data_IF_627340000260
#
_entry.id   IF_627340000260
#
_cell.length_a   1.000
_cell.length_b   1.000
_cell.length_c   1.000
_cell.angle_alpha   90.00
_cell.angle_beta   90.00
_cell.angle_gamma   90.00
#
_symmetry.space_group_name_H-M   'P 1'
#
loop_
_entity.id
_entity.type
_entity.pdbx_description
1 polymer ?
#
# COMPACT_ATOMS: atom_id res chain seq x y z
N UNK A 1 -1.72 0.92 0.04
CA UNK A 1 -2.09 0.83 1.10
C UNK A 1 -3.05 -0.16 1.57
N UNK A 2 -3.84 -0.90 2.53
CA UNK A 2 -3.90 -2.27 2.37
C UNK A 2 -4.87 -2.84 3.83
N UNK A 3 -5.98 -3.12 4.09
CA UNK A 3 -6.79 -3.56 5.54
C UNK A 3 -7.21 -5.31 5.40
N UNK A 4 -6.93 -5.92 5.99
CA UNK A 4 -7.44 -7.18 6.34
C UNK A 4 -9.09 -7.11 6.96
N UNK A 5 -10.04 -7.47 6.52
CA UNK A 5 -11.07 -7.92 7.98
C UNK A 5 -11.70 -9.48 7.69
N UNK A 6 -11.52 -9.64 8.58
CA UNK A 6 -12.44 -11.38 8.82
C UNK A 6 -12.89 -11.71 10.06
N UNK A 7 -13.77 -12.37 10.18
CA UNK A 7 -14.46 -12.67 11.10
C UNK A 7 -13.93 -14.27 12.07
N UNK A 8 -13.51 -13.95 13.40
CA UNK A 8 -13.16 -15.26 14.02
C UNK A 8 -14.10 -15.83 15.08
N UNK A 9 -14.68 -17.03 15.22
CA UNK A 9 -15.38 -17.26 16.84
C UNK A 9 -16.51 -16.11 17.29
N UNK A 10 -17.36 -15.51 16.03
CA UNK A 10 -17.99 -14.43 16.26
C UNK A 10 -16.99 -13.12 16.69
N UNK A 11 -15.92 -12.69 16.38
CA UNK A 11 -15.56 -11.67 16.53
C UNK A 11 -14.90 -11.08 15.41
N UNK A 12 -15.14 -10.00 14.59
CA UNK A 12 -14.99 -9.37 13.48
C UNK A 12 -13.46 -8.16 14.31
N UNK A 13 -12.48 -8.66 12.99
CA UNK A 13 -11.28 -8.33 13.72
C UNK A 13 -11.16 -7.09 11.92
N UNK A 14 -10.35 -6.58 12.10
CA UNK A 14 -9.16 -5.64 11.04
C UNK A 14 -7.84 -5.30 11.33
N UNK A 15 -6.76 -5.12 10.85
CA UNK A 15 -5.50 -5.02 10.72
C UNK A 15 -5.27 -3.97 9.32
N UNK A 16 -4.69 -3.22 9.20
CA UNK A 16 -4.14 -2.47 8.42
C UNK A 16 -2.90 -2.92 8.06
N UNK A 17 -2.04 -3.95 6.95
CA UNK A 17 -0.56 -4.75 6.89
C UNK A 17 -0.35 -4.63 5.83
N UNK A 18 -0.73 -3.65 5.26
CA UNK A 18 0.04 -2.50 4.27
C UNK A 18 1.06 -1.26 4.85
N UNK A 19 0.78 -0.07 4.25
CA UNK A 19 1.25 1.02 4.75
C UNK A 19 0.76 1.14 6.21
N UNK A 20 1.31 1.40 6.97
CA UNK A 20 0.71 1.72 8.32
C UNK A 20 0.19 2.57 8.69
N UNK A 21 1.24 3.94 8.26
CA UNK A 21 0.78 5.23 8.69
C UNK A 21 1.33 5.78 7.44
N UNK A 22 0.85 7.32 6.87
CA UNK A 22 1.43 8.20 5.95
C UNK A 22 1.89 9.23 6.29
N UNK A 23 2.83 10.32 5.79
CA UNK A 23 3.37 11.56 6.23
C UNK A 23 2.80 12.07 4.84
N UNK A 24 2.74 13.86 5.38
CA UNK A 24 2.37 14.81 4.39
C UNK A 24 3.42 15.90 4.23
N UNK A 25 4.47 16.05 3.33
CA UNK A 25 5.37 16.84 3.43
C UNK A 25 4.89 18.15 2.08
N UNK A 26 4.31 17.57 1.46
CA UNK A 26 4.63 18.07 -0.44
C UNK A 26 2.99 18.72 0.25
N UNK A 27 2.82 20.31 -0.10
CA UNK A 27 1.60 21.34 0.06
C UNK A 27 0.33 20.73 -0.26
N UNK A 28 0.45 19.81 -1.66
CA UNK A 28 -0.21 19.64 -2.56
C UNK A 28 -1.00 18.82 -1.73
N UNK A 29 -0.32 17.96 -1.68
CA UNK A 29 -0.68 16.36 -0.37
C UNK A 29 -1.06 16.27 0.38
N UNK A 30 -0.44 17.71 1.13
CA UNK A 30 -1.48 17.94 2.76
C UNK A 30 -2.61 18.45 2.65
N UNK A 31 -2.91 19.15 1.14
CA UNK A 31 -4.18 19.66 1.23
C UNK A 31 -5.14 18.50 0.80
N UNK A 32 -4.47 17.48 -0.05
CA UNK A 32 -5.70 16.75 -0.60
C UNK A 32 -5.61 15.76 0.95
N UNK A 33 -4.76 15.55 2.12
CA UNK A 33 -4.79 14.60 3.22
C UNK A 33 -6.03 15.75 3.84
N UNK A 34 -5.51 17.18 4.25
CA UNK A 34 -7.00 17.55 4.72
C UNK A 34 -8.56 17.62 4.30
N UNK A 35 -8.98 17.25 2.76
CA UNK A 35 -10.01 17.25 1.92
C UNK A 35 -10.29 15.43 2.98
N UNK A 36 -9.33 14.81 2.81
CA UNK A 36 -9.73 13.22 3.61
C UNK A 36 -9.78 13.32 5.27
N UNK A 37 -9.16 14.04 6.14
CA UNK A 37 -9.67 14.52 7.13
C UNK A 37 -11.26 15.42 7.32
N UNK A 38 -11.61 16.09 6.43
CA UNK A 38 -12.91 16.85 6.75
C UNK A 38 -14.17 15.78 6.57
N UNK A 39 -13.56 14.66 5.06
CA UNK A 39 -14.19 13.49 4.93
C UNK A 39 -14.46 12.82 6.11
N UNK A 40 -13.26 12.66 7.12
CA UNK A 40 -13.43 11.71 7.95
C UNK A 40 -12.79 10.27 7.34
N UNK A 41 -12.22 10.43 6.23
CA UNK A 41 -11.72 9.79 5.60
C UNK A 41 -10.09 9.07 5.69
N UNK A 42 -9.54 10.14 6.61
CA UNK A 42 -7.92 10.20 7.31
C UNK A 42 -7.65 10.87 9.12
N UNK A 43 -7.59 10.66 9.75
CA UNK A 43 -6.65 11.39 10.77
C UNK A 43 -5.59 11.27 10.95
N UNK A 44 -5.29 11.95 12.10
CA UNK A 44 -4.20 11.71 12.76
C UNK A 44 -4.05 10.85 13.80
N UNK A 45 -2.73 9.86 13.44
CA UNK A 45 -2.58 8.88 14.88
C UNK A 45 -1.59 9.53 15.97
N UNK A 46 -2.19 9.50 16.95
CA UNK A 46 -1.71 10.24 18.01
C UNK A 46 -0.83 9.16 18.85
N UNK A 47 0.42 7.80 18.12
CA UNK A 47 0.70 6.80 18.51
C UNK A 47 1.97 7.61 19.76
N UNK A 48 2.04 6.78 20.60
CA UNK A 48 3.21 6.86 21.44
C UNK A 48 4.53 5.97 20.55
N UNK A 49 5.46 5.92 19.82
CA UNK A 49 6.36 6.01 19.29
C UNK A 49 7.67 5.82 20.06
N UNK A 50 8.32 4.71 19.58
CA UNK A 50 9.30 4.29 20.55
C UNK A 50 10.86 3.67 19.52
N UNK A 51 11.83 3.32 19.66
CA UNK A 51 12.95 2.43 19.18
C UNK A 51 13.50 1.62 19.79
N UNK A 52 13.83 0.57 19.44
CA UNK A 52 14.51 -0.56 20.20
C UNK A 52 15.79 -1.36 19.18
N UNK A 53 16.72 -0.91 20.04
CA UNK A 53 18.22 -1.57 19.65
C UNK A 53 18.10 -2.71 19.71
N UNK A 54 17.54 -3.10 20.14
CA UNK A 54 18.38 -5.04 20.60
C UNK A 54 18.52 -4.87 22.55
N UNK A 55 18.47 -3.85 23.10
CA UNK A 55 18.71 -4.16 24.47
C UNK A 55 17.35 -3.24 25.14
N UNK A 56 16.93 -1.99 24.53
CA UNK A 56 15.60 -1.46 24.97
C UNK A 56 14.91 -0.74 24.46
N UNK A 57 13.97 -0.42 25.25
CA UNK A 57 12.67 0.55 23.86
C UNK A 57 13.38 2.00 24.87
N UNK A 58 13.49 2.69 24.00
CA UNK A 58 13.79 4.56 23.48
C UNK A 58 12.55 5.32 23.18
N UNK A 59 11.90 5.93 24.14
CA UNK A 59 10.78 7.25 23.13
C UNK A 59 11.53 7.59 22.46
N UNK A 60 10.26 7.86 20.98
CA UNK A 60 11.02 8.68 19.79
C UNK A 60 9.75 10.21 19.73
N UNK A 61 10.26 10.98 20.62
CA UNK A 61 9.57 12.34 20.01
C UNK A 61 10.34 13.18 18.84
N UNK A 62 9.33 13.17 17.95
CA UNK A 62 9.32 13.79 16.47
C UNK A 62 8.31 14.77 16.12
N UNK A 63 8.28 15.53 15.61
CA UNK A 63 7.36 16.85 15.62
C UNK A 63 6.64 16.61 14.05
N UNK A 64 7.13 15.47 13.19
CA UNK A 64 6.28 14.61 12.04
C UNK A 64 5.17 13.66 12.88
N UNK A 65 4.02 14.63 11.88
CA UNK A 65 2.78 13.95 12.28
C UNK A 65 2.84 13.27 11.29
N UNK A 66 1.41 11.82 11.73
CA UNK A 66 1.24 10.65 11.03
C UNK A 66 -0.09 10.47 10.53
N UNK A 67 -0.11 10.45 9.75
CA UNK A 67 -1.63 9.86 9.36
C UNK A 67 -1.88 8.65 9.13
N UNK A 68 -3.32 8.09 9.00
CA UNK A 68 -4.00 6.99 8.85
C UNK A 68 -5.10 7.31 8.23
N UNK A 69 -5.81 6.53 7.32
CA UNK A 69 -6.94 6.15 6.83
C UNK A 69 -8.15 6.02 7.80
N UNK A 70 -9.37 6.12 7.91
CA UNK A 70 -10.72 5.99 8.67
C UNK A 70 -11.40 5.55 8.13
N UNK A 71 -12.36 4.32 8.61
CA UNK A 71 -11.90 3.46 10.47
C UNK A 71 -10.82 2.85 9.54
N UNK A 72 -10.21 2.48 8.17
CA UNK A 72 -9.02 1.98 8.10
C UNK A 72 -8.33 2.41 7.21
N UNK A 73 -7.24 1.73 6.75
CA UNK A 73 -6.01 2.58 6.14
C UNK A 73 -6.34 2.69 4.66
N UNK A 74 -7.48 1.59 3.85
CA UNK A 74 -8.04 1.70 2.95
C UNK A 74 -8.91 2.86 2.54
N UNK A 75 -9.24 3.41 3.56
CA UNK A 75 -10.68 4.57 3.37
C UNK A 75 -10.25 5.47 2.28
N UNK A 76 -9.06 6.46 2.17
CA UNK A 76 -8.68 7.51 1.91
C UNK A 76 -9.21 6.95 0.19
N UNK A 77 -8.68 5.98 -0.15
CA UNK A 77 -8.51 5.70 -1.61
C UNK A 77 -10.09 4.87 -1.69
N UNK A 78 -10.94 4.52 -1.15
CA UNK A 78 -11.96 3.94 -1.10
C UNK A 78 -13.27 5.68 -1.33
N UNK A 79 -12.71 6.46 -0.58
CA UNK A 79 -13.73 8.04 -0.55
C UNK A 79 -13.03 8.51 -1.73
N UNK A 80 -12.13 8.15 -2.51
CA UNK A 80 -11.72 8.85 -3.79
C UNK A 80 -12.49 8.53 -4.84
N UNK A 81 -12.46 6.56 -5.21
CA UNK A 81 -13.15 5.98 -5.95
C UNK A 81 -14.88 6.40 -5.93
N UNK A 82 -15.60 6.15 -4.49
CA UNK A 82 -16.56 6.78 -4.09
C UNK A 82 -17.17 7.95 -4.77
N UNK A 83 -16.28 9.61 -4.25
CA UNK A 83 -16.03 10.62 -4.99
C UNK A 83 -16.02 10.84 -6.75
N UNK A 84 -15.39 9.82 -6.98
CA UNK A 84 -15.69 9.79 -8.88
C UNK A 84 -16.66 9.38 -9.35
N UNK A 85 -16.88 8.28 -8.97
CA UNK A 85 -17.99 7.15 -8.90
C UNK A 85 -19.96 8.11 -9.14
N UNK A 86 -19.80 9.28 -8.07
CA UNK A 86 -20.46 9.78 -7.95
C UNK A 86 -20.55 11.66 -8.56
N UNK A 87 -19.72 11.51 -9.69
CA UNK A 87 -19.78 12.61 -10.26
C UNK A 87 -20.99 12.77 -10.88
N UNK A 88 -21.33 14.50 -10.61
CA UNK A 88 -22.91 15.21 -11.39
C UNK A 88 -22.45 15.85 -13.13
N UNK A 89 -23.28 15.26 -13.80
CA UNK A 89 -23.78 16.27 -15.17
C UNK A 89 -22.66 17.62 -14.93
N UNK A 90 -21.89 17.89 -15.48
CA UNK A 90 -21.79 16.88 -17.58
C UNK A 90 -20.08 16.28 -17.03
N UNK A 91 -19.91 15.97 -15.55
CA UNK A 91 -18.80 15.27 -15.72
C UNK A 91 -19.52 13.46 -15.66
N UNK A 92 -18.42 12.62 -16.22
CA UNK A 92 -19.28 11.39 -16.45
C UNK A 92 -18.39 10.68 -15.32
N UNK A 93 -19.40 9.78 -14.48
CA UNK A 93 -18.66 9.13 -13.55
C UNK A 93 -18.00 7.80 -13.79
N UNK A 94 -16.99 7.74 -13.07
CA UNK A 94 -15.90 6.93 -12.91
C UNK A 94 -16.27 5.40 -12.59
N UNK A 95 -16.14 4.49 -13.69
CA UNK A 95 -16.51 2.95 -13.89
C UNK A 95 -15.66 2.07 -13.41
N UNK A 96 -15.51 1.01 -12.20
CA UNK A 96 -14.52 0.75 -11.20
C UNK A 96 -14.82 -1.17 -11.39
N UNK A 97 -13.95 -1.63 -11.76
CA UNK A 97 -14.58 -3.10 -12.29
C UNK A 97 -13.49 -3.86 -11.40
N UNK A 98 -14.09 -4.77 -10.27
CA UNK A 98 -13.04 -5.08 -9.49
C UNK A 98 -13.33 -6.52 -10.52
N UNK A 99 -12.20 -7.83 -9.23
CA UNK A 99 -12.40 -8.87 -10.42
C UNK A 99 -11.52 -9.14 -11.85
N UNK A 100 -11.15 -8.24 -12.32
CA UNK A 100 -10.47 -8.31 -13.60
C UNK A 100 -9.36 -7.73 -13.64
N UNK A 101 -8.30 -8.66 -13.79
CA UNK A 101 -6.85 -8.66 -13.71
C UNK A 101 -6.39 -8.74 -15.05
N UNK A 102 -6.19 -7.41 -15.51
CA UNK A 102 -5.58 -7.09 -17.13
C UNK A 102 -4.46 -7.82 -17.07
N UNK A 103 -4.28 -8.83 -18.06
CA UNK A 103 -2.90 -9.77 -18.59
C UNK A 103 -2.71 -9.58 -20.19
N UNK A 104 -2.97 -8.64 -20.73
CA UNK A 104 -2.78 -7.80 -22.51
C UNK A 104 -3.30 -6.79 -22.91
N UNK A 105 -2.20 -6.41 -23.23
CA UNK A 105 -2.77 -4.43 -23.60
C UNK A 105 -2.36 -5.07 -25.52
N UNK A 106 -3.32 -4.44 -26.58
CA UNK A 106 -3.49 -4.06 -27.40
C UNK A 106 -3.65 -3.20 -28.18
N UNK A 107 -3.10 -2.62 -29.53
CA UNK A 107 -2.99 -1.09 -29.66
C UNK A 107 -3.84 -1.26 -31.16
N UNK A 108 -4.81 -0.86 -31.82
CA UNK A 108 -5.10 -0.67 -32.93
C UNK A 108 -5.40 1.19 -33.23
N UNK A 109 -5.61 0.89 -34.66
CA UNK A 109 -6.35 2.33 -35.47
C UNK A 109 -7.81 2.65 -34.35
N UNK A 110 -8.24 1.78 -33.80
CA UNK A 110 -9.25 1.92 -33.23
C UNK A 110 -9.41 2.49 -31.75
N UNK A 111 -7.80 2.61 -30.84
CA UNK A 111 -7.58 2.38 -29.84
C UNK A 111 -7.05 0.92 -29.65
N UNK A 112 -6.95 1.26 -27.74
CA UNK A 112 -6.57 0.34 -27.29
C UNK A 112 -7.56 -0.93 -26.72
N UNK A 113 -7.39 -2.24 -26.89
CA UNK A 113 -7.87 -3.29 -25.76
C UNK A 113 -7.40 -3.65 -25.25
N UNK A 114 -8.05 -4.46 -23.91
CA UNK A 114 -7.62 -5.12 -22.60
C UNK A 114 -8.50 -6.76 -22.71
N UNK A 115 -7.08 -7.69 -22.34
CA UNK A 115 -7.59 -8.47 -22.20
C UNK A 115 -6.79 -8.87 -20.66
N UNK A 116 -8.12 -9.48 -19.94
CA UNK A 116 -8.37 -10.16 -18.29
C UNK A 116 -8.40 -11.71 -18.45
N UNK A 117 -7.84 -12.25 -17.52
CA UNK A 117 -7.60 -13.21 -16.91
C UNK A 117 -8.88 -13.84 -16.83
N UNK A 118 -10.12 -13.60 -15.96
CA UNK A 118 -11.16 -13.34 -15.77
C UNK A 118 -12.36 -13.05 -16.46
N UNK A 119 -12.32 -12.48 -17.67
CA UNK A 119 -13.42 -12.20 -18.84
C UNK A 119 -12.78 -11.92 -20.22
N UNK A 120 -11.83 -12.33 -20.43
CA UNK A 120 -10.82 -12.38 -21.99
C UNK A 120 -11.02 -10.57 -22.30
N UNK A 121 -11.16 -10.62 -23.71
CA UNK A 121 -11.08 -9.32 -24.79
C UNK A 121 -11.96 -8.29 -24.00
N UNK A 122 -12.32 -7.20 -23.43
CA UNK A 122 -13.22 -6.11 -23.08
C UNK A 122 -13.32 -5.60 -24.39
N UNK A 123 -14.42 -5.51 -24.71
CA UNK A 123 -15.22 -5.20 -25.75
C UNK A 123 -15.47 -3.61 -26.13
N UNK A 124 -15.13 -2.63 -24.96
CA UNK A 124 -14.33 -0.99 -24.71
C UNK A 124 -13.18 -0.81 -25.83
N UNK A 125 -13.08 -0.18 -26.19
CA UNK A 125 -11.95 0.95 -26.68
C UNK A 125 -11.55 1.98 -26.01
N UNK A 126 -10.17 1.96 -25.72
CA UNK A 126 -9.34 3.07 -24.55
C UNK A 126 -8.64 4.01 -25.58
N UNK A 127 -8.50 5.31 -25.50
CA UNK A 127 -7.81 6.31 -26.58
C UNK A 127 -7.14 6.37 -25.37
N UNK A 128 -6.60 5.94 -24.21
CA UNK A 128 -5.36 5.85 -23.48
C UNK A 128 -5.33 5.05 -22.28
N UNK A 129 -4.14 4.23 -22.10
CA UNK A 129 -4.23 3.32 -21.12
C UNK A 129 -3.08 4.33 -19.80
N UNK A 130 -3.30 3.87 -18.82
CA UNK A 130 -2.41 4.30 -17.89
C UNK A 130 -2.49 3.05 -16.31
N UNK A 131 -1.05 2.33 -16.30
CA UNK A 131 -1.04 1.61 -15.43
C UNK A 131 -0.35 2.60 -13.89
N UNK A 132 -1.23 2.00 -13.11
CA UNK A 132 -1.12 2.17 -11.40
C UNK A 132 -1.04 1.05 -10.60
N UNK A 133 0.40 0.25 -11.29
CA UNK A 133 0.65 -1.25 -10.47
C UNK A 133 1.98 -1.16 -10.35
N UNK A 134 2.62 -1.97 -9.40
CA UNK A 134 3.81 -2.30 -9.07
C UNK A 134 4.94 -2.67 -10.50
N UNK A 135 6.07 -2.47 -10.64
CA UNK A 135 7.08 -1.99 -11.91
C UNK A 135 7.03 -3.57 -12.17
N UNK A 136 6.93 -4.37 -11.56
CA UNK A 136 7.05 -5.96 -12.06
C UNK A 136 6.22 -6.51 -12.83
N UNK A 137 4.59 -5.58 -12.11
CA UNK A 137 3.37 -6.29 -12.91
C UNK A 137 3.39 -5.35 -13.89
N UNK A 138 4.23 -3.92 -14.17
CA UNK A 138 3.94 -3.34 -15.84
C UNK A 138 4.20 -3.94 -16.46
N UNK A 139 5.90 -5.07 -16.23
CA UNK A 139 6.43 -5.13 -17.35
C UNK A 139 5.83 -5.93 -18.28
N UNK A 140 5.27 -7.38 -17.95
CA UNK A 140 5.10 -7.70 -19.03
C UNK A 140 3.76 -7.56 -19.87
N UNK A 141 2.73 -6.28 -19.18
CA UNK A 141 1.92 -5.42 -19.90
C UNK A 141 2.50 -4.50 -21.09
N UNK A 142 3.68 -4.24 -21.14
CA UNK A 142 4.40 -3.32 -21.66
C UNK A 142 5.29 -3.98 -22.41
N UNK A 143 6.19 -5.44 -22.28
CA UNK A 143 7.08 -5.65 -23.20
C UNK A 143 6.53 -5.62 -24.46
N UNK A 144 5.29 -6.14 -24.86
CA UNK A 144 4.82 -6.39 -26.71
C UNK A 144 4.84 -4.91 -26.94
N UNK A 145 4.03 -3.49 -26.52
CA UNK A 145 3.76 -2.80 -26.74
C UNK A 145 4.58 -1.34 -26.45
N UNK A 146 5.20 -1.23 -25.76
CA UNK A 146 6.00 -0.09 -25.08
C UNK A 146 7.30 -0.92 -24.23
N UNK A 147 8.49 -1.32 -25.11
CA UNK A 147 9.75 -1.58 -24.55
C UNK A 147 10.45 -0.76 -23.98
N UNK A 148 10.28 0.65 -24.03
CA UNK A 148 10.82 1.59 -23.38
C UNK A 148 10.24 1.95 -21.92
N UNK A 149 8.75 1.74 -21.73
CA UNK A 149 8.39 1.73 -20.77
C UNK A 149 8.34 0.09 -19.78
N UNK A 150 8.50 -0.72 -20.69
CA UNK A 150 8.95 -2.36 -20.19
C UNK A 150 10.27 -1.97 -19.52
N UNK A 151 11.27 -0.90 -19.86
CA UNK A 151 12.86 -1.12 -19.77
C UNK A 151 12.72 -0.16 -18.15
N UNK A 152 11.91 0.71 -18.25
CA UNK A 152 12.08 1.61 -16.88
C UNK A 152 11.16 0.93 -15.76
N UNK A 153 10.17 0.57 -16.60
CA UNK A 153 9.58 -0.60 -15.08
C UNK A 153 10.83 -1.68 -14.75
N UNK A 154 11.52 -2.53 -15.48
CA UNK A 154 12.42 -3.40 -15.16
C UNK A 154 13.09 -2.70 -14.06
N UNK A 155 13.58 -1.28 -14.43
CA UNK A 155 15.23 -1.22 -13.59
C UNK A 155 14.53 -0.75 -11.99
N UNK A 156 12.89 -0.84 -11.90
CA UNK A 156 12.61 -0.73 -10.38
C UNK A 156 13.11 -2.05 -9.24
N UNK A 157 14.05 -2.15 -8.35
CA UNK A 157 13.78 -2.99 -7.98
C UNK A 157 12.94 -2.94 -6.50
N UNK A 158 11.58 -3.64 -6.83
CA UNK A 158 10.87 -3.38 -5.71
C UNK A 158 11.14 -4.67 -4.74
N UNK A 159 11.15 -4.45 -3.46
CA UNK A 159 11.45 -5.72 -2.24
C UNK A 159 10.21 -6.47 -1.66
N UNK A 160 10.08 -7.73 -1.33
CA UNK A 160 9.43 -8.22 -0.24
C UNK A 160 9.06 -8.18 0.97
N UNK A 161 7.99 -8.12 1.93
CA UNK A 161 7.61 -7.80 2.87
C UNK A 161 6.97 -8.81 3.56
N UNK A 162 7.19 -9.67 4.98
CA UNK A 162 6.60 -10.45 5.24
C UNK A 162 5.75 -9.53 6.37
N UNK A 163 3.88 -9.52 6.50
CA UNK A 163 3.72 -9.31 7.54
C UNK A 163 2.57 -9.42 8.21
N UNK A 164 2.81 -9.86 9.59
CA UNK A 164 2.16 -10.91 10.84
C UNK A 164 1.07 -9.82 11.73
N UNK A 165 0.02 -10.32 11.60
CA UNK A 165 -1.29 -9.70 12.42
C UNK A 165 -1.62 -10.51 13.11
N UNK A 166 -1.88 -9.38 14.72
CA UNK A 166 -1.59 -10.66 15.83
C UNK A 166 -2.90 -10.10 16.28
N UNK A 167 -3.48 -11.07 16.58
CA UNK A 167 -5.02 -10.54 17.28
C UNK A 167 -5.04 -11.22 19.14
N UNK A 168 -4.80 -10.09 20.17
CA UNK A 168 -4.20 -10.52 21.42
C UNK A 168 -5.34 -10.68 22.13
N UNK A 169 -5.37 -11.56 23.14
CA UNK A 169 -6.64 -11.69 23.91
C UNK A 169 -7.08 -11.38 25.00
N UNK A 170 -5.54 -10.79 25.53
CA UNK A 170 -5.40 -10.13 26.71
C UNK A 170 -4.71 -8.57 26.17
N UNK A 171 -4.69 -7.38 26.98
CA UNK A 171 -3.67 -5.87 26.91
C UNK A 171 -2.21 -6.41 26.47
N UNK A 172 -1.82 -5.80 25.29
CA UNK A 172 0.09 -6.00 25.65
C UNK A 172 0.51 -5.02 26.36
N UNK A 173 1.40 -4.68 27.23
CA UNK A 173 1.90 -4.28 28.33
C UNK A 173 3.15 -3.89 27.86
N UNK A 174 3.17 -3.26 26.21
CA UNK A 174 4.50 -2.58 25.85
C UNK A 174 3.83 -0.74 26.13
N UNK A 175 5.29 -0.03 26.04
CA UNK A 175 4.77 1.32 26.69
C UNK A 175 5.10 1.88 24.71
N UNK A 176 5.00 1.50 23.87
CA UNK A 176 4.44 2.52 22.85
C UNK A 176 2.76 1.57 22.00
N UNK A 177 2.99 2.38 21.18
CA UNK A 177 1.93 2.02 20.12
C UNK A 177 2.26 2.31 18.65
N UNK A 178 3.42 2.56 18.47
CA UNK A 178 4.27 1.81 17.32
C UNK A 178 5.64 1.89 17.70
N UNK A 179 6.58 0.83 16.65
CA UNK A 179 8.02 0.75 17.42
C UNK A 179 8.34 0.68 16.31
N UNK A 180 9.74 1.24 16.19
CA UNK A 180 11.18 0.49 15.31
C UNK A 180 11.51 -0.35 15.80
N UNK A 181 12.49 -1.37 14.61
CA UNK A 181 13.22 -2.40 15.52
C UNK A 181 14.46 -2.23 14.64
N UNK A 182 15.64 -2.17 14.97
CA UNK A 182 17.04 -2.35 14.69
C UNK A 182 17.88 -3.70 14.71
N UNK A 183 16.98 -4.33 15.13
CA UNK A 183 17.79 -5.99 14.94
C UNK A 183 16.89 -7.11 14.81
N UNK A 184 17.35 -8.35 14.37
CA UNK A 184 16.74 -9.03 14.18
C UNK A 184 15.77 -9.13 12.69
N UNK A 185 14.25 -10.21 12.97
CA UNK A 185 13.47 -10.57 11.85
C UNK A 185 12.68 -9.02 11.29
N UNK A 186 12.58 -8.49 12.98
CA UNK A 186 11.85 -7.46 12.97
C UNK A 186 11.95 -5.65 12.12
N UNK A 187 10.82 -5.58 11.69
CA UNK A 187 11.76 -3.74 11.25
C UNK A 187 10.65 -3.13 12.25
N UNK A 188 9.08 -3.44 12.09
CA UNK A 188 8.24 -2.03 12.77
C UNK A 188 7.05 -2.91 13.28
N UNK A 189 6.62 -2.38 14.26
CA UNK A 189 5.45 -2.93 15.14
C UNK A 189 4.63 -1.98 15.14
N UNK A 190 3.43 -1.99 14.71
CA UNK A 190 2.26 -1.00 14.98
C UNK A 190 1.15 -1.60 16.03
N UNK A 191 0.21 -0.95 16.80
CA UNK A 191 -0.74 -1.38 17.56
C UNK A 191 -1.94 -1.17 16.88
N UNK A 192 -2.36 -2.14 15.69
CA UNK A 192 -3.49 -1.37 14.62
C UNK A 192 -4.41 -0.82 15.42
N UNK A 193 -5.22 -1.73 16.89
CA UNK A 193 -6.44 -1.08 17.21
C UNK A 193 -6.10 0.02 17.73
N UNK A 194 -4.92 1.20 18.26
CA UNK A 194 -4.92 2.03 18.50
C UNK A 194 -5.35 3.53 17.78
N UNK A 195 -5.23 3.04 16.18
CA UNK A 195 -5.07 4.00 15.59
C UNK A 195 -6.15 4.46 15.19
N UNK A 196 -6.86 5.54 15.37
CA UNK A 196 -8.20 6.16 14.87
C UNK A 196 -9.42 5.22 14.46
N UNK A 197 -10.37 4.99 15.10
CA UNK A 197 -11.57 4.57 14.03
C UNK A 197 -11.51 2.96 14.12
N UNK A 198 -10.22 1.98 14.55
CA UNK A 198 -10.69 1.04 15.06
C UNK A 198 -11.24 0.32 15.58
N UNK A 199 -11.95 -0.87 15.51
CA UNK A 199 -12.82 -1.53 16.49
C UNK A 199 -12.45 -2.71 16.83
N UNK A 200 -12.81 -3.87 17.94
CA UNK A 200 -12.61 -5.50 17.61
C UNK A 200 -11.32 -5.42 18.82
N UNK A 201 -10.43 -6.91 18.89
CA UNK A 201 -9.71 -7.06 19.86
C UNK A 201 -8.48 -6.36 19.66
N UNK A 202 -7.61 -5.88 20.71
CA UNK A 202 -6.05 -5.54 20.55
C UNK A 202 -5.63 -6.37 19.55
N UNK A 203 -4.94 -5.62 18.47
CA UNK A 203 -4.21 -6.08 17.23
C UNK A 203 -2.89 -5.51 16.61
N UNK A 204 -2.32 -6.47 16.93
CA UNK A 204 -0.88 -5.79 16.32
C UNK A 204 -0.47 -6.19 14.81
N UNK A 205 0.27 -5.00 14.44
CA UNK A 205 1.16 -6.15 13.22
C UNK A 205 2.36 -5.74 13.24
N UNK A 206 3.26 -6.81 12.88
CA UNK A 206 4.32 -7.18 12.95
C UNK A 206 4.65 -7.05 11.49
N UNK A 207 5.91 -6.20 11.13
CA UNK A 207 6.71 -6.14 9.38
C UNK A 207 7.62 -6.29 10.03
N UNK A 208 8.28 -7.26 8.94
CA UNK A 208 9.85 -8.10 8.82
C UNK A 208 10.64 -7.03 8.25
N UNK A 209 11.96 -7.06 8.62
CA UNK A 209 12.76 -6.52 7.97
C UNK A 209 13.32 -7.11 6.19
N UNK A 210 13.68 -6.57 5.35
CA UNK A 210 13.50 -6.26 3.85
C UNK A 210 14.75 -7.37 3.86
N UNK A 211 15.42 -7.61 4.72
CA UNK A 211 16.89 -8.77 4.44
C UNK A 211 16.11 -9.71 4.83
N UNK A 212 15.31 -9.78 6.07
CA UNK A 212 14.93 -11.60 6.48
C UNK A 212 13.78 -11.51 5.46
N UNK A 213 13.08 -10.70 4.96
CA UNK A 213 12.23 -10.71 4.19
C UNK A 213 12.12 -11.62 2.84
N UNK A 214 13.33 -11.16 2.09
CA UNK A 214 13.93 -11.58 1.12
C UNK A 214 14.27 -12.79 1.02
N UNK A 215 15.53 -12.89 2.21
CA UNK A 215 15.79 -14.02 2.20
C UNK A 215 14.54 -15.26 2.88
N UNK A 216 13.79 -15.16 3.37
CA UNK A 216 12.31 -16.01 3.82
C UNK A 216 11.46 -15.80 2.47
N UNK A 217 11.58 -15.31 1.45
CA UNK A 217 10.31 -14.60 0.86
C UNK A 217 9.71 -15.83 0.39
N UNK A 218 9.89 -17.43 0.24
CA UNK A 218 9.46 -18.61 -0.27
C UNK A 218 9.01 -19.46 0.57
N UNK A 219 9.19 -18.88 1.75
CA UNK A 219 9.04 -19.93 3.03
C UNK A 219 7.28 -19.67 3.30
N UNK A 220 6.91 -20.90 4.13
CA UNK A 220 5.27 -21.13 4.46
C UNK A 220 4.71 -20.21 5.38
N UNK A 221 4.10 -19.98 5.42
CA UNK A 221 2.94 -18.45 6.23
C UNK A 221 3.53 -19.12 7.99
N UNK A 222 3.36 -19.95 8.11
CA UNK A 222 3.08 -20.96 8.88
C UNK A 222 4.63 -20.72 9.93
N UNK A 223 5.66 -20.88 9.38
CA UNK A 223 7.17 -20.91 9.90
C UNK A 223 7.30 -19.62 9.85
N UNK A 224 7.05 -18.72 9.61
CA UNK A 224 7.55 -17.19 9.36
C UNK A 224 6.54 -16.80 9.99
N UNK A 225 5.27 -17.03 10.58
CA UNK A 225 4.47 -16.51 11.73
C UNK A 225 5.33 -17.05 13.00
N UNK A 226 5.31 -18.11 13.10
CA UNK A 226 6.34 -18.79 14.13
C UNK A 226 7.93 -18.04 14.47
N UNK A 227 8.49 -17.81 13.51
CA UNK A 227 9.87 -16.44 14.03
C UNK A 227 9.33 -15.28 14.18
N UNK A 228 8.16 -14.76 13.58
CA UNK A 228 7.78 -13.43 14.26
C UNK A 228 7.32 -13.43 15.16
N UNK A 229 6.33 -14.14 15.78
CA UNK A 229 5.97 -14.07 17.08
C UNK A 229 6.92 -14.32 17.52
N UNK A 230 7.80 -15.31 17.87
CA UNK A 230 9.07 -15.50 18.58
C UNK A 230 9.59 -14.15 19.15
N UNK A 231 10.02 -13.44 18.03
CA UNK A 231 10.57 -12.18 17.91
C UNK A 231 9.96 -11.20 18.51
N UNK A 232 8.44 -11.17 18.47
CA UNK A 232 7.54 -10.43 19.21
C UNK A 232 7.55 -10.46 20.53
N UNK A 233 7.37 -12.00 20.98
CA UNK A 233 7.66 -11.98 22.28
C UNK A 233 8.58 -11.70 23.02
N UNK A 234 9.89 -12.14 22.31
CA UNK A 234 11.26 -11.61 22.84
C UNK A 234 11.12 -9.86 23.47
N UNK A 235 10.32 -9.10 22.45
CA UNK A 235 10.14 -7.91 22.97
C UNK A 235 9.21 -7.81 23.91
N UNK A 236 8.88 -8.55 24.96
CA UNK A 236 7.94 -8.61 25.60
C UNK A 236 6.49 -8.18 25.05
N UNK A 237 5.85 -9.07 24.17
CA UNK A 237 5.00 -9.41 23.48
C UNK A 237 4.07 -10.36 23.86
N UNK A 238 2.76 -10.56 24.06
CA UNK A 238 2.49 -11.91 24.56
C UNK A 238 2.90 -13.46 23.90
N UNK A 239 2.47 -14.39 24.86
CA UNK A 239 3.41 -15.58 24.60
C UNK A 239 2.71 -16.08 23.24
N UNK A 240 3.61 -16.75 21.92
CA UNK A 240 2.65 -17.14 21.09
C UNK A 240 1.62 -18.17 20.99
N UNK A 241 1.79 -18.98 22.45
CA UNK A 241 0.88 -19.92 22.04
C UNK A 241 -0.57 -19.05 22.35
N UNK A 242 -0.77 -18.23 22.71
CA UNK A 242 -1.95 -17.31 23.47
C UNK A 242 -2.68 -16.14 22.62
N UNK A 243 -2.03 -16.49 21.29
CA UNK A 243 -2.29 -15.31 20.02
C UNK A 243 -2.83 -16.16 19.14
N UNK A 244 -3.84 -15.40 18.31
CA UNK A 244 -3.82 -16.33 17.03
C UNK A 244 -3.23 -15.03 15.78
N UNK A 245 -2.93 -15.58 14.86
CA UNK A 245 -1.96 -15.07 13.77
C UNK A 245 -2.23 -15.14 12.44
N UNK A 246 -1.80 -14.25 11.18
CA UNK A 246 -2.38 -14.42 9.96
C UNK A 246 -1.08 -13.62 9.87
N UNK A 247 -0.26 -14.65 8.66
CA UNK A 247 0.43 -13.89 7.80
C UNK A 247 0.18 -13.59 6.75
N UNK A 248 0.84 -12.23 5.83
CA UNK A 248 0.92 -11.83 4.83
C UNK A 248 1.79 -11.44 3.74
N UNK A 249 1.90 -12.15 3.02
CA UNK A 249 3.17 -12.18 1.60
C UNK A 249 2.97 -10.75 0.50
N UNK A 250 3.74 -9.56 0.98
CA UNK A 250 4.02 -8.63 -0.10
C UNK A 250 5.31 -9.06 -1.24
N UNK A 251 4.72 -9.15 -2.15
CA UNK A 251 5.81 -9.58 -2.73
C UNK A 251 6.59 -8.51 -3.26
N UNK A 252 6.14 -6.94 -3.97
CA UNK A 252 6.72 -5.81 -4.20
C UNK A 252 5.73 -4.66 -2.89
N UNK A 253 6.53 -4.89 -1.94
CA UNK A 253 6.53 -3.85 -0.59
C UNK A 253 6.58 -2.62 -0.84
N UNK A 254 7.94 -2.51 -1.29
CA UNK A 254 8.58 -0.98 -1.19
C UNK A 254 9.37 -1.09 -2.15
N UNK A 255 10.19 0.30 -2.71
CA UNK A 255 11.20 0.11 -4.01
C UNK A 255 12.41 1.02 -3.05
N UNK A 256 13.32 0.53 -2.67
CA UNK A 256 14.65 1.29 -2.49
C UNK A 256 16.06 1.27 -2.91
N UNK A 257 16.56 2.45 -3.71
CA UNK A 257 16.24 3.73 -3.85
C UNK A 257 14.31 3.48 -4.85
N UNK A 258 13.84 4.15 -4.42
CA UNK A 258 12.95 4.53 -5.67
C UNK A 258 13.30 5.49 -6.65
N UNK A 259 12.76 5.11 -7.91
CA UNK A 259 13.38 6.08 -9.03
C UNK A 259 12.70 7.45 -8.82
N UNK A 260 13.47 8.61 -9.39
CA UNK A 260 12.99 9.66 -9.33
C UNK A 260 11.97 10.44 -10.30
N UNK A 261 11.91 9.67 -11.68
CA UNK A 261 10.90 10.09 -12.59
C UNK A 261 9.71 10.45 -12.74
N UNK A 262 9.05 10.25 -11.57
CA UNK A 262 7.52 10.83 -10.88
C UNK A 262 6.66 10.41 -12.20
N UNK A 263 6.89 10.02 -13.06
CA UNK A 263 5.95 9.25 -14.22
C UNK A 263 6.58 9.23 -15.07
N UNK A 264 5.68 8.07 -16.11
CA UNK A 264 6.42 7.92 -17.69
C UNK A 264 5.22 8.08 -18.65
N UNK A 265 5.49 9.19 -19.32
CA UNK A 265 4.06 8.90 -20.59
C UNK A 265 4.62 9.07 -22.19
N UNK A 266 4.11 8.07 -23.14
CA UNK A 266 4.15 8.46 -24.36
C UNK A 266 2.75 8.65 -25.10
N UNK A 267 2.77 10.11 -25.35
CA UNK A 267 1.99 11.00 -26.00
C UNK A 267 1.61 9.88 -27.36
N UNK A 268 2.37 9.30 -28.02
CA UNK A 268 1.96 9.02 -29.45
C UNK A 268 1.22 7.56 -29.57
N UNK A 269 1.63 7.02 -28.44
CA UNK A 269 1.14 5.62 -27.88
C UNK A 269 -0.57 5.64 -27.07
N UNK A 270 -0.21 7.36 -26.12
CA UNK A 270 -1.64 7.19 -25.25
C UNK A 270 -1.50 6.71 -23.95
N UNK A 271 0.12 6.18 -23.21
CA UNK A 271 -0.09 5.12 -22.75
C UNK A 271 1.12 5.61 -21.59
N UNK A 272 1.31 5.38 -20.06
CA UNK A 272 1.53 5.97 -19.15
C UNK A 272 1.61 4.57 -17.65
N UNK A 273 2.72 5.55 -17.13
CA UNK A 273 3.09 4.25 -15.93
C UNK A 273 2.89 5.69 -14.50
N UNK A 274 2.17 4.84 -13.74
CA UNK A 274 2.55 5.82 -11.87
C UNK A 274 2.60 5.02 -11.22
N UNK A 275 3.28 5.36 -9.90
CA UNK A 275 3.83 4.72 -8.86
C UNK A 275 4.50 5.19 -7.96
N UNK A 276 4.58 4.88 -6.56
CA UNK A 276 5.20 4.79 -5.62
C UNK A 276 6.92 4.70 -5.69
N UNK A 277 6.74 4.14 -6.89
CA UNK A 277 8.22 3.13 -7.39
C UNK A 277 9.10 4.29 -8.24
N UNK A 278 7.66 5.14 -9.11
CA UNK A 278 8.22 6.27 -10.06
C UNK A 278 9.07 7.86 -8.68
N UNK A 279 8.04 7.94 -7.56
CA UNK A 279 7.88 9.04 -7.24
C UNK A 279 8.03 8.81 -5.55
N UNK A 280 9.57 8.28 -4.81
CA UNK A 280 9.37 8.62 -3.47
C UNK A 280 9.26 7.14 -2.56
N UNK A 281 8.47 6.23 -3.39
CA UNK A 281 8.27 5.07 -2.38
C UNK A 281 7.40 4.92 -1.12
N UNK A 282 6.63 5.88 -1.29
CA UNK A 282 5.44 6.11 -0.27
C UNK A 282 4.01 6.47 -0.61
N UNK A 283 3.06 6.37 -0.14
CA UNK A 283 1.93 7.12 0.30
C UNK A 283 1.69 7.98 -1.21
N UNK A 284 2.36 9.06 -0.14
CA UNK A 284 2.67 10.64 -1.26
C UNK A 284 2.96 10.70 -2.51
N UNK A 285 4.13 9.95 -2.33
CA UNK A 285 4.56 9.33 -3.83
C UNK A 285 4.11 9.00 -4.72
N UNK A 286 3.26 7.92 -4.53
CA UNK A 286 2.33 7.43 -5.51
C UNK A 286 0.90 8.53 -5.83
N UNK A 287 0.76 9.23 -4.87
CA UNK A 287 -0.38 10.60 -5.24
C UNK A 287 0.35 11.08 -6.06
N UNK A 288 1.52 11.54 -5.84
CA UNK A 288 2.33 12.71 -6.82
C UNK A 288 2.46 12.35 -7.90
N UNK A 289 2.67 10.74 -7.90
CA UNK A 289 2.94 9.79 -9.42
C UNK A 289 1.96 10.12 -10.30
N UNK A 290 0.68 9.69 -9.54
CA UNK A 290 -0.55 9.66 -10.42
C UNK A 290 -0.97 11.20 -10.84
N UNK A 291 -0.82 12.10 -9.97
CA UNK A 291 -1.38 13.50 -10.84
C UNK A 291 -0.07 14.20 -11.37
N UNK A 292 0.63 13.84 -11.54
CA UNK A 292 1.87 14.18 -12.58
C UNK A 292 1.59 13.40 -14.24
N UNK A 293 1.19 12.17 -13.83
CA UNK A 293 1.12 11.47 -15.09
C UNK A 293 -0.75 12.28 -15.37
N UNK A 294 -1.26 12.16 -14.57
CA UNK A 294 -2.79 12.61 -15.39
C UNK A 294 -2.55 14.38 -16.17
N UNK A 295 -1.48 15.17 -15.21
CA UNK A 295 -1.75 16.28 -16.02
C UNK A 295 -0.58 15.85 -17.51
N UNK A 296 0.14 15.19 -17.67
CA UNK A 296 0.73 14.70 -18.83
C UNK A 296 -0.16 14.61 -20.26
N UNK A 297 -1.28 13.76 -19.54
CA UNK A 297 -2.59 13.08 -20.00
C UNK A 297 -3.05 14.35 -20.44
N UNK A 298 -3.48 15.48 -19.68
CA UNK A 298 -4.64 16.55 -20.11
C UNK A 298 -3.63 17.47 -20.81
N UNK A 299 -2.43 17.39 -21.11
CA UNK A 299 -1.34 18.77 -22.05
C UNK A 299 -1.31 18.20 -23.15
N UNK A 300 -1.80 16.96 -23.22
CA UNK A 300 -1.65 15.71 -24.85
C UNK A 300 -2.44 15.73 -25.40
N UNK A 301 -3.70 15.20 -24.66
CA UNK A 301 -5.15 14.13 -24.70
C UNK A 301 -5.78 15.04 -24.35
N UNK A 302 -5.75 16.61 -23.97
CA UNK A 302 -7.26 16.90 -24.36
C UNK A 302 -8.12 17.51 -25.20
N UNK A 303 -8.79 17.72 -25.55
CA UNK A 303 -9.70 17.30 -26.87
C UNK A 303 -8.93 18.32 -28.02
#
# INVERSE_FOLDING_TARGET
MSTRRADDAQVTWQCDHGAQYFTARDADFRAEVQRWQQAGAAALWPARLASHDGQGFAPLHTPLERFVGTPRMTAPAAHLVRTLGALPPPLVPVQVRLQTTVQALETSASGWSLTSAEHASHATRYRAVLLAVPAPQAVPLLTPVAPDGAALAASALMRGCWAVMVRCIAPVSLPCDGVFINSGPLRWLARDSNKPGRTGPETWLLHASPEWSEAHIEDDAASVTTALLRAFAALGGPDPATVHATAHRWRYADTEPPLTAGCWWNASLGLGLCGDWLHGGKVEGAWLSGRALARCVLDTLAP
#
